data_IF_827030913725
#
_entry.id   IF_827030913725
#
_cell.length_a   1.000
_cell.length_b   1.000
_cell.length_c   1.000
_cell.angle_alpha   90.00
_cell.angle_beta   90.00
_cell.angle_gamma   90.00
#
_symmetry.space_group_name_H-M   'P 1'
#
loop_
_entity.id
_entity.type
_entity.pdbx_description
1 polymer ?
#
# COMPACT_ATOMS: atom_id res chain seq x y z
N UNK A 1 7.78 -10.08 -10.88
CA UNK A 1 7.38 -10.60 -12.17
C UNK A 1 6.00 -10.69 -11.78
N UNK A 2 4.97 -10.02 -13.11
CA UNK A 2 3.73 -10.05 -13.06
C UNK A 2 2.90 -11.31 -14.74
N UNK A 3 2.40 -12.19 -13.95
CA UNK A 3 2.03 -13.03 -14.62
C UNK A 3 0.53 -13.07 -15.43
N UNK A 4 -0.39 -12.85 -16.54
CA UNK A 4 -2.14 -12.84 -16.03
C UNK A 4 -2.38 -12.18 -15.38
N UNK A 5 -1.72 -10.53 -14.95
CA UNK A 5 -2.29 -9.85 -13.86
C UNK A 5 -2.02 -9.84 -12.81
N UNK A 6 -1.50 -11.11 -12.70
CA UNK A 6 -1.10 -11.46 -10.88
C UNK A 6 0.57 -11.33 -10.77
N UNK A 7 0.97 -10.42 -9.54
CA UNK A 7 2.78 -10.63 -9.02
C UNK A 7 2.72 -12.01 -8.97
N UNK A 8 3.80 -12.39 -9.06
CA UNK A 8 4.17 -14.18 -9.03
C UNK A 8 5.66 -14.63 -8.27
N UNK A 9 6.64 -13.65 -8.81
CA UNK A 9 7.62 -13.53 -8.13
C UNK A 9 8.26 -12.31 -7.75
N UNK A 10 8.87 -11.77 -6.60
CA UNK A 10 9.19 -10.34 -6.15
C UNK A 10 10.85 -10.48 -5.77
N UNK A 11 11.51 -8.81 -5.83
CA UNK A 11 12.84 -9.11 -5.78
C UNK A 11 12.68 -7.72 -5.00
N UNK A 12 13.43 -7.28 -4.11
CA UNK A 12 13.42 -5.99 -3.82
C UNK A 12 14.65 -5.61 -2.97
N UNK A 13 16.00 -4.82 -3.38
CA UNK A 13 17.18 -4.65 -2.58
C UNK A 13 17.05 -3.52 -2.03
N UNK A 14 17.22 -3.69 -0.67
CA UNK A 14 17.84 -2.05 0.75
C UNK A 14 19.10 -2.30 0.96
N UNK A 15 19.72 -0.78 -0.07
CA UNK A 15 20.99 -0.80 0.38
C UNK A 15 21.55 -0.06 1.77
N UNK A 16 21.09 -0.71 3.00
CA UNK A 16 21.25 -0.26 3.78
C UNK A 16 22.36 -1.26 4.84
N UNK A 17 23.15 -0.86 5.39
CA UNK A 17 24.38 -1.42 6.49
C UNK A 17 24.74 -2.52 5.42
N UNK A 18 26.59 -2.11 5.18
CA UNK A 18 26.94 -3.17 5.07
C UNK A 18 26.91 -3.10 3.29
N UNK A 19 26.15 -4.29 3.10
CA UNK A 19 25.77 -5.57 1.97
C UNK A 19 24.98 -4.84 1.44
N UNK A 20 23.77 -4.82 2.71
CA UNK A 20 22.49 -4.58 1.96
C UNK A 20 21.48 -5.95 2.44
N UNK A 21 20.23 -5.28 2.16
CA UNK A 21 19.20 -6.92 1.80
C UNK A 21 18.37 -6.95 1.08
N UNK A 22 18.11 -8.13 0.77
CA UNK A 22 17.12 -8.42 -0.40
C UNK A 22 15.45 -9.03 0.27
N UNK A 23 14.80 -8.77 -0.12
CA UNK A 23 13.59 -8.68 0.28
C UNK A 23 12.93 -9.45 -0.63
N UNK A 24 12.14 -10.72 -1.04
CA UNK A 24 11.92 -11.78 -2.01
C UNK A 24 10.69 -12.32 -1.38
N UNK A 25 9.70 -12.57 -2.72
CA UNK A 25 8.78 -13.40 -2.46
C UNK A 25 8.81 -14.51 -3.87
N UNK A 26 7.97 -15.46 -3.56
CA UNK A 26 7.52 -16.01 -4.68
C UNK A 26 5.90 -16.68 -4.43
N UNK A 27 4.67 -16.56 -5.15
CA UNK A 27 3.29 -16.87 -4.59
C UNK A 27 3.21 -18.27 -4.34
N UNK A 28 2.44 -18.37 -3.06
CA UNK A 28 2.45 -19.54 -2.21
C UNK A 28 3.55 -19.77 -1.79
N UNK A 29 4.65 -19.50 -1.02
CA UNK A 29 5.92 -19.29 -1.05
C UNK A 29 6.75 -19.07 0.32
N UNK A 30 5.91 -17.61 0.65
CA UNK A 30 6.69 -16.71 1.27
C UNK A 30 7.23 -15.87 1.15
N UNK A 31 7.16 -14.81 2.29
CA UNK A 31 8.24 -13.64 2.29
C UNK A 31 9.36 -13.68 2.60
N UNK A 32 10.92 -13.58 2.52
CA UNK A 32 12.07 -13.64 3.19
C UNK A 32 12.86 -12.80 3.05
N UNK A 33 13.45 -12.26 3.96
CA UNK A 33 14.50 -10.89 3.95
C UNK A 33 16.20 -11.97 3.78
N UNK A 34 16.67 -11.81 2.85
CA UNK A 34 17.60 -13.02 2.88
C UNK A 34 17.29 -14.32 3.08
N UNK A 35 17.57 -15.32 4.12
CA UNK A 35 17.21 -16.22 4.45
C UNK A 35 16.17 -16.49 5.56
N UNK A 36 16.02 -15.71 6.18
CA UNK A 36 14.96 -15.54 7.00
C UNK A 36 13.94 -15.33 6.76
N UNK A 37 12.63 -16.05 7.04
CA UNK A 37 11.27 -15.99 6.31
C UNK A 37 10.97 -14.69 7.33
N UNK A 38 10.03 -13.96 6.58
CA UNK A 38 8.95 -12.76 7.04
C UNK A 38 7.94 -13.33 7.36
N UNK A 39 7.13 -12.83 8.51
CA UNK A 39 5.75 -13.18 8.89
C UNK A 39 5.51 -11.81 9.47
N UNK A 40 4.19 -10.78 8.74
CA UNK A 40 3.54 -9.95 9.49
C UNK A 40 2.72 -10.94 10.99
N UNK A 41 2.82 -9.76 11.98
CA UNK A 41 2.40 -10.34 13.31
C UNK A 41 1.52 -8.66 13.69
N UNK A 42 0.57 -8.49 13.47
CA UNK A 42 -0.49 -6.83 13.96
C UNK A 42 -1.22 -7.55 14.70
N UNK A 43 -2.02 -6.71 15.25
CA UNK A 43 -2.54 -6.27 16.25
C UNK A 43 -3.93 -6.29 15.71
N UNK A 44 -5.35 -6.16 16.63
CA UNK A 44 -6.85 -5.71 16.45
C UNK A 44 -6.69 -4.29 15.71
N UNK A 45 -5.59 -3.42 16.02
CA UNK A 45 -6.00 -2.14 15.05
C UNK A 45 -5.03 -1.12 15.25
N UNK A 46 -4.69 -0.12 14.71
CA UNK A 46 -3.28 0.89 14.20
C UNK A 46 -2.85 0.82 15.88
N UNK A 47 -1.53 0.74 16.67
CA UNK A 47 -1.17 1.30 17.38
C UNK A 47 -0.46 2.69 17.03
N UNK A 48 -0.36 3.80 18.26
CA UNK A 48 0.32 4.89 18.08
C UNK A 48 1.87 5.18 17.70
N UNK A 49 2.12 4.19 18.62
CA UNK A 49 3.97 4.11 19.08
C UNK A 49 4.62 3.56 17.69
N UNK A 50 3.87 3.35 16.05
CA UNK A 50 4.05 2.58 15.40
C UNK A 50 4.21 3.26 13.92
N UNK A 51 4.90 3.31 12.98
CA UNK A 51 4.82 3.83 11.96
C UNK A 51 4.37 3.40 10.50
N UNK A 52 2.98 4.49 10.22
CA UNK A 52 2.28 3.94 9.02
C UNK A 52 2.81 5.02 7.61
N UNK A 53 2.83 4.36 6.73
CA UNK A 53 3.42 5.01 5.33
C UNK A 53 2.44 5.60 4.65
N UNK A 54 2.15 6.72 4.73
CA UNK A 54 1.00 7.89 3.79
C UNK A 54 1.71 8.77 2.91
N UNK A 55 1.24 9.06 1.72
CA UNK A 55 1.90 10.26 1.06
C UNK A 55 1.55 11.39 1.72
N UNK A 56 2.44 12.57 1.74
CA UNK A 56 2.77 13.75 2.21
C UNK A 56 1.35 14.67 1.90
N UNK A 57 0.49 14.39 0.96
CA UNK A 57 -0.42 15.17 0.81
C UNK A 57 -1.97 14.28 1.20
N UNK A 58 -1.44 13.38 1.83
CA UNK A 58 -2.90 12.31 2.27
C UNK A 58 -3.98 12.74 2.71
N UNK A 59 -3.78 14.17 3.64
CA UNK A 59 -4.76 15.19 4.51
C UNK A 59 -5.71 15.45 3.32
N UNK A 60 -5.28 15.74 1.93
CA UNK A 60 -5.97 16.12 0.45
C UNK A 60 -7.26 15.17 -0.07
N UNK A 61 -6.71 14.53 0.28
CA UNK A 61 -7.18 12.81 -0.52
C UNK A 61 -7.95 12.33 0.19
N UNK A 62 -7.77 11.63 1.75
CA UNK A 62 -8.27 11.48 2.92
C UNK A 62 -9.02 11.97 3.80
N UNK A 63 -10.12 11.22 4.06
CA UNK A 63 -10.45 11.89 5.99
C UNK A 63 -10.39 10.71 6.63
N UNK A 64 -10.08 10.96 7.85
CA UNK A 64 -10.37 9.87 9.06
C UNK A 64 -11.60 10.12 9.79
N UNK A 65 -12.31 8.83 10.14
CA UNK A 65 -13.84 8.67 10.48
C UNK A 65 -13.41 7.54 12.31
N UNK A 66 -14.26 8.11 13.17
CA UNK A 66 -13.80 6.96 14.07
C UNK A 66 -12.42 7.09 15.28
N UNK A 67 -11.88 8.31 15.28
CA UNK A 67 -10.95 8.70 15.90
C UNK A 67 -9.60 7.91 15.10
N UNK A 68 -9.20 7.14 13.89
CA UNK A 68 -8.38 6.80 13.72
C UNK A 68 -7.51 7.95 13.36
N UNK A 69 -7.43 8.88 13.34
CA UNK A 69 -6.11 9.85 12.57
C UNK A 69 -5.35 9.34 14.29
N UNK A 70 -5.65 9.65 15.42
CA UNK A 70 -5.29 9.44 16.60
C UNK A 70 -4.82 7.86 17.19
N UNK A 71 -5.00 6.54 16.06
CA UNK A 71 -4.64 6.03 16.08
C UNK A 71 -3.80 5.04 15.17
N UNK A 72 -3.61 5.85 13.93
CA UNK A 72 -2.92 5.65 12.72
C UNK A 72 -1.30 5.53 13.34
N UNK A 73 -0.32 5.78 14.42
CA UNK A 73 0.62 6.27 14.56
C UNK A 73 1.59 7.43 14.09
N UNK A 74 2.49 7.33 14.06
CA UNK A 74 3.41 8.50 13.33
C UNK A 74 3.84 8.09 11.50
N UNK A 75 2.97 9.05 11.26
CA UNK A 75 2.75 9.18 10.23
C UNK A 75 4.34 9.50 9.02
N UNK A 76 4.70 8.58 8.08
CA UNK A 76 5.81 9.01 7.19
C UNK A 76 5.62 9.14 5.98
N UNK A 77 6.49 9.77 4.98
CA UNK A 77 6.55 9.12 3.56
C UNK A 77 7.66 9.65 3.61
N UNK A 78 7.97 8.47 2.71
CA UNK A 78 9.39 7.92 2.55
C UNK A 78 10.15 8.32 0.51
N UNK A 79 9.12 8.53 0.28
CA UNK A 79 9.28 8.95 -1.07
C UNK A 79 9.38 7.68 -2.28
N UNK A 80 9.07 6.53 -1.82
CA UNK A 80 9.55 5.40 -2.65
C UNK A 80 8.23 3.88 -2.07
N UNK A 81 7.30 3.77 -3.14
CA UNK A 81 6.38 2.86 -2.49
C UNK A 81 6.93 1.59 -2.66
N UNK A 82 7.63 0.79 -3.44
CA UNK A 82 8.60 -0.39 -3.58
C UNK A 82 8.93 -0.42 -1.76
N UNK A 83 9.92 0.50 -1.17
CA UNK A 83 10.68 0.49 -0.11
C UNK A 83 9.50 0.50 1.18
N UNK A 84 8.22 1.43 0.87
CA UNK A 84 7.46 1.35 2.06
C UNK A 84 6.84 0.34 2.02
N UNK A 85 5.83 -0.34 1.32
CA UNK A 85 5.77 -1.71 1.37
C UNK A 85 6.95 -2.59 1.53
N UNK A 86 7.85 -2.70 0.74
CA UNK A 86 9.26 -3.60 1.73
C UNK A 86 9.32 -3.55 3.44
N UNK A 87 9.23 -2.48 3.89
CA UNK A 87 9.24 -1.62 5.32
C UNK A 87 7.84 -2.73 5.89
N UNK A 88 6.66 -2.74 5.08
CA UNK A 88 5.52 -3.08 5.61
C UNK A 88 5.62 -4.35 5.44
N UNK A 89 5.84 -5.17 4.24
CA UNK A 89 5.95 -6.93 4.29
C UNK A 89 7.30 -7.09 5.96
N UNK A 90 8.29 -6.47 6.04
CA UNK A 90 9.19 -6.34 6.93
C UNK A 90 8.47 -6.51 8.62
N UNK A 91 7.35 -5.89 8.75
CA UNK A 91 6.03 -5.46 9.81
C UNK A 91 6.87 -3.62 10.44
N UNK A 92 8.14 -3.84 9.75
CA UNK A 92 8.69 -1.87 10.48
C UNK A 92 7.57 -1.07 10.33
N UNK A 93 6.60 -1.08 9.26
CA UNK A 93 5.28 -0.39 8.94
C UNK A 93 4.05 -1.27 9.26
N UNK A 94 2.93 -0.60 10.12
CA UNK A 94 2.18 -1.38 10.40
C UNK A 94 1.00 -1.38 9.05
N UNK A 95 0.98 -0.23 8.34
CA UNK A 95 0.43 0.44 7.40
C UNK A 95 0.81 1.10 6.10
N UNK A 96 0.71 0.65 5.00
CA UNK A 96 1.35 1.50 3.70
C UNK A 96 0.24 1.92 2.83
N UNK A 97 -0.23 3.58 2.58
CA UNK A 97 -1.23 3.33 2.13
C UNK A 97 -0.65 4.46 1.07
N UNK A 98 -0.87 4.22 -0.76
CA UNK A 98 -0.37 4.91 -1.48
C UNK A 98 -1.81 5.03 -2.45
N UNK A 99 -1.99 6.79 -2.64
CA UNK A 99 -2.70 7.15 -4.31
C UNK A 99 -2.39 6.90 -5.43
N UNK A 100 -3.14 6.07 -6.40
CA UNK A 100 -2.62 6.03 -7.70
C UNK A 100 -1.42 6.01 -7.92
N UNK A 101 -0.12 5.05 -7.39
CA UNK A 101 0.98 4.87 -8.18
C UNK A 101 0.94 3.72 -9.64
N UNK A 102 1.98 3.64 -9.83
CA UNK A 102 1.82 2.78 -11.17
C UNK A 102 2.39 1.52 -10.87
N UNK A 103 2.02 0.42 -11.91
CA UNK A 103 2.10 -0.94 -11.74
C UNK A 103 3.51 -1.28 -11.15
N UNK A 104 4.42 -0.99 -11.94
CA UNK A 104 5.78 -1.10 -11.43
C UNK A 104 5.98 -0.45 -10.05
N UNK A 105 5.71 -0.04 -9.29
CA UNK A 105 5.89 1.20 -8.11
C UNK A 105 5.53 -0.40 -7.25
N UNK A 106 4.51 -1.16 -7.47
CA UNK A 106 3.57 -1.45 -6.50
C UNK A 106 3.36 -3.15 -6.75
N UNK A 107 3.82 -3.72 -7.51
CA UNK A 107 3.60 -5.12 -8.26
C UNK A 107 4.51 -5.90 -7.34
N UNK A 108 6.16 -5.98 -7.03
CA UNK A 108 6.86 -6.19 -6.22
C UNK A 108 6.13 -6.20 -4.72
N UNK A 109 6.00 -5.17 -4.04
CA UNK A 109 5.71 -4.84 -2.97
C UNK A 109 4.36 -5.63 -2.68
N UNK A 110 3.46 -5.59 -3.65
CA UNK A 110 1.92 -6.14 -3.13
C UNK A 110 2.10 -7.67 -3.05
N UNK A 111 2.85 -8.14 -3.67
CA UNK A 111 3.93 -9.47 -3.41
C UNK A 111 4.36 -10.30 -2.16
N UNK A 112 5.21 -9.49 -1.81
CA UNK A 112 6.16 -8.93 -0.93
C UNK A 112 4.83 -9.26 0.59
N UNK A 113 4.11 -8.37 0.74
CA UNK A 113 3.33 -8.29 1.78
C UNK A 113 2.09 -9.35 1.66
N UNK A 114 1.41 -9.67 0.73
CA UNK A 114 0.69 -11.03 0.50
C UNK A 114 1.85 -11.90 0.95
N UNK A 115 2.35 -12.94 0.77
CA UNK A 115 3.08 -13.58 0.90
C UNK A 115 4.00 -13.51 2.61
N UNK A 116 3.96 -12.62 2.95
CA UNK A 116 3.98 -12.28 4.52
C UNK A 116 3.14 -12.68 5.55
N UNK A 117 1.69 -13.12 5.15
CA UNK A 117 0.75 -12.98 5.75
C UNK A 117 0.16 -12.00 5.84
N UNK A 118 -0.03 -10.81 5.34
CA UNK A 118 -0.58 -9.27 5.11
C UNK A 118 -1.96 -9.38 4.26
N UNK A 119 -2.69 -7.99 4.48
CA UNK A 119 -3.73 -8.16 3.22
C UNK A 119 -2.99 -6.35 2.25
N UNK A 120 -3.89 -6.41 0.95
CA UNK A 120 -3.86 -5.44 0.67
C UNK A 120 -4.43 -5.43 0.03
N UNK A 121 -5.28 -4.41 0.13
CA UNK A 121 -6.39 -3.41 -0.89
C UNK A 121 -6.26 -2.55 -1.35
N UNK A 122 -7.52 -2.81 -2.48
CA UNK A 122 -7.46 -1.62 -3.42
C UNK A 122 -8.76 -1.31 -3.30
N UNK A 123 -8.56 0.05 -3.92
CA UNK A 123 -9.68 0.67 -4.69
C UNK A 123 -9.77 1.92 -6.01
N UNK A 124 -10.61 1.19 -7.02
CA UNK A 124 -10.26 1.63 -8.27
C UNK A 124 -11.35 2.93 -8.08
N UNK A 125 -11.26 3.85 -9.98
CA UNK A 125 -12.27 4.10 -9.80
C UNK A 125 -14.22 3.66 -9.85
N UNK A 126 -13.90 2.60 -10.51
CA UNK A 126 -14.39 0.98 -10.73
C UNK A 126 -15.59 0.33 -9.43
N UNK A 127 -14.17 0.47 -8.48
CA UNK A 127 -15.32 -0.04 -6.87
C UNK A 127 -15.68 1.32 -6.22
N UNK A 128 -16.82 0.96 -5.62
CA UNK A 128 -17.80 1.24 -4.58
C UNK A 128 -16.66 1.89 -3.46
N UNK A 129 -15.18 0.53 -3.36
CA UNK A 129 -15.07 0.69 -1.79
C UNK A 129 -13.75 0.12 -1.69
N UNK A 130 -13.18 -0.10 -0.83
CA UNK A 130 -11.95 -1.44 -0.75
C UNK A 130 -12.26 -2.66 -0.89
N UNK A 131 -11.45 -2.91 -2.04
CA UNK A 131 -11.82 -4.49 -2.35
C UNK A 131 -10.09 -5.11 -1.78
N UNK A 132 -10.41 -6.61 -1.60
CA UNK A 132 -9.30 -7.40 -1.65
C UNK A 132 -8.16 -7.26 -3.10
N UNK A 133 -6.82 -7.38 -2.92
CA UNK A 133 -6.48 -7.06 -4.38
C UNK A 133 -6.24 -8.52 -4.76
N UNK A 134 -6.98 -8.83 -6.04
CA UNK A 134 -6.85 -9.82 -6.70
C UNK A 134 -6.07 -10.00 -7.50
N UNK A 135 -5.94 -8.77 -8.39
CA UNK A 135 -4.91 -9.36 -9.66
C UNK A 135 -4.87 -7.21 -10.02
N UNK A 136 -3.89 -6.76 -10.83
CA UNK A 136 -3.51 -5.92 -11.82
C UNK A 136 -4.48 -5.36 -13.10
N UNK A 137 -5.27 -7.21 -13.50
CA UNK A 137 -6.23 -7.06 -14.51
C UNK A 137 -6.71 -8.25 -14.35
N UNK A 138 -7.48 -8.48 -15.97
CA UNK A 138 -7.41 -10.01 -15.87
C UNK A 138 -7.04 -10.81 -16.93
N UNK A 139 -7.12 -11.75 -17.04
CA UNK A 139 -6.15 -13.44 -17.98
C UNK A 139 -6.16 -12.28 -19.04
N UNK A 140 -6.83 -11.77 -19.82
CA UNK A 140 -6.53 -11.02 -21.37
C UNK A 140 -6.16 -9.52 -21.14
N UNK A 141 -5.61 -8.97 -19.93
CA UNK A 141 -4.99 -7.86 -19.74
C UNK A 141 -4.07 -7.52 -20.80
N UNK A 142 -4.00 -6.44 -21.75
CA UNK A 142 -2.70 -5.90 -22.54
C UNK A 142 -1.81 -5.05 -21.52
N UNK A 143 -0.54 -5.42 -22.23
CA UNK A 143 0.65 -4.45 -21.21
C UNK A 143 -0.01 -3.02 -21.27
N UNK A 144 -0.68 -2.35 -22.39
CA UNK A 144 -1.40 -1.28 -22.20
C UNK A 144 -2.25 -1.33 -21.49
N UNK A 145 -2.87 -1.52 -20.71
CA UNK A 145 -3.81 -1.71 -19.64
C UNK A 145 -3.02 -1.86 -18.59
N UNK A 146 -2.11 -3.11 -18.63
CA UNK A 146 -1.20 -2.62 -17.15
C UNK A 146 -0.57 -1.15 -17.08
N UNK A 147 -0.19 -0.84 -17.80
CA UNK A 147 0.26 0.83 -17.89
C UNK A 147 -0.41 1.48 -17.54
N UNK A 148 -1.19 1.63 -17.73
CA UNK A 148 -2.32 2.67 -17.66
C UNK A 148 -3.56 2.06 -15.85
N UNK A 149 -3.14 0.67 -15.96
CA UNK A 149 -3.70 0.40 -14.18
C UNK A 149 -3.71 1.90 -13.41
N UNK A 150 -4.58 2.41 -12.70
CA UNK A 150 -4.78 3.04 -11.27
C UNK A 150 -5.28 2.32 -10.34
N UNK A 151 -5.02 2.83 -8.90
CA UNK A 151 -5.87 2.01 -7.94
C UNK A 151 -5.09 2.86 -6.47
N UNK A 152 -6.18 2.83 -5.64
CA UNK A 152 -5.61 3.43 -4.53
C UNK A 152 -5.24 1.65 -3.58
N UNK A 153 -3.68 1.85 -3.01
CA UNK A 153 -3.40 0.38 -2.33
C UNK A 153 -3.25 1.02 -1.08
N UNK A 154 -3.58 0.27 -0.06
CA UNK A 154 -3.73 0.09 1.33
C UNK A 154 -3.33 -1.35 1.75
N UNK A 155 -2.06 -1.74 2.36
CA UNK A 155 -1.34 -2.46 2.82
C UNK A 155 -0.62 -2.88 4.04
N UNK A 156 -0.56 -4.06 4.48
CA UNK A 156 -0.76 -4.28 6.17
C UNK A 156 -0.67 -5.25 6.43
N UNK A 157 -1.00 -5.30 8.26
CA UNK A 157 -1.61 -6.56 8.76
C UNK A 157 -2.67 -7.07 8.46
N UNK A 158 -3.02 -7.82 8.13
CA UNK A 158 -4.97 -8.36 7.93
C UNK A 158 -5.76 -7.07 8.85
N UNK A 159 -6.05 -7.54 10.19
CA UNK A 159 -6.89 -6.49 10.74
C UNK A 159 -7.01 -5.28 10.81
N UNK A 160 -5.51 -5.03 10.37
CA UNK A 160 -5.63 -3.08 10.66
C UNK A 160 -6.19 -2.95 9.87
N UNK A 161 -5.21 -3.51 8.24
CA UNK A 161 -5.78 -2.80 7.06
C UNK A 161 -7.12 -2.75 6.58
N UNK A 162 -8.32 -4.06 6.96
CA UNK A 162 -9.73 -3.83 7.66
C UNK A 162 -10.16 -2.77 8.45
N UNK A 163 -9.57 -2.81 9.38
CA UNK A 163 -9.61 -1.69 10.76
C UNK A 163 -9.91 -0.14 10.00
N UNK A 164 -8.52 -0.09 9.11
CA UNK A 164 -8.25 1.75 8.35
C UNK A 164 -9.30 1.76 7.29
N UNK A 165 -9.43 0.48 6.28
CA UNK A 165 -10.52 0.60 5.06
C UNK A 165 -11.63 0.93 5.59
N UNK A 166 -12.24 0.58 6.35
CA UNK A 166 -13.57 1.02 6.67
C UNK A 166 -14.08 2.40 7.46
N UNK A 167 -12.80 3.05 8.03
CA UNK A 167 -12.51 4.55 8.49
C UNK A 167 -12.12 5.75 8.05
N UNK A 168 -11.30 5.00 6.59
CA UNK A 168 -10.18 5.91 5.44
C UNK A 168 -11.86 6.91 4.71
N UNK A 169 -12.13 7.83 4.81
CA UNK A 169 -13.29 8.44 4.05
C UNK A 169 -12.20 8.96 2.41
N UNK A 170 -12.13 8.87 1.24
CA UNK A 170 -11.87 9.49 0.11
C UNK A 170 -12.79 10.85 -0.09
N UNK A 171 -11.75 11.84 -0.14
CA UNK A 171 -12.59 13.20 -0.40
C UNK A 171 -12.48 13.59 -1.48
N UNK A 172 -13.65 13.78 -2.36
CA UNK A 172 -13.72 13.56 -3.66
C UNK A 172 -13.32 15.20 -3.84
N UNK A 173 -12.51 15.04 -5.55
CA UNK A 173 -11.68 15.82 -5.77
C UNK A 173 -12.80 17.27 -5.71
N UNK A 174 -13.91 17.40 -6.18
CA UNK A 174 -14.84 18.93 -6.59
C UNK A 174 -14.59 19.64 -5.01
N UNK A 175 -14.43 19.27 -3.88
CA UNK A 175 -14.28 20.25 -3.22
C UNK A 175 -13.20 21.06 -3.08
N UNK A 176 -11.93 20.05 -3.65
CA UNK A 176 -10.88 20.65 -3.09
C UNK A 176 -9.94 21.46 -4.51
N UNK A 177 -10.75 21.29 -5.74
CA UNK A 177 -10.69 22.54 -6.86
C UNK A 177 -11.51 23.90 -6.57
N UNK A 178 -12.57 23.66 -5.98
CA UNK A 178 -13.50 25.10 -5.47
C UNK A 178 -12.39 25.64 -4.23
N UNK A 179 -11.74 25.12 -3.57
CA UNK A 179 -10.97 25.70 -2.22
C UNK A 179 -9.57 26.22 -2.76
N UNK A 180 -9.05 25.76 -3.71
CA UNK A 180 -7.90 26.12 -4.28
C UNK A 180 -8.35 27.22 -5.54
N UNK A 181 -9.75 27.23 -6.20
CA UNK A 181 -10.00 28.31 -6.72
C UNK A 181 -10.54 29.34 -6.28
N UNK A 182 -11.02 29.39 -4.84
CA UNK A 182 -11.24 30.35 -4.17
C UNK A 182 -10.14 31.37 -3.49
N UNK A 183 -8.80 30.30 -2.73
CA UNK A 183 -7.77 31.08 -2.35
C UNK A 183 -7.24 31.73 -3.53
N UNK A 184 -7.12 31.15 -5.12
CA UNK A 184 -6.51 31.88 -6.01
C UNK A 184 -7.14 33.03 -6.58
N UNK A 185 -8.20 33.30 -5.84
CA UNK A 185 -9.14 34.82 -6.00
C UNK A 185 -9.01 36.12 -4.88
N UNK A 186 -8.00 35.23 -4.04
CA UNK A 186 -7.63 36.35 -3.04
C UNK A 186 -6.26 37.21 -2.99
#
# INVERSE_FOLDING_TARGET
>A
VVFRGIPVVAAVFLPWRDSGSIIHARIDNGTFENDRRLKLVGGESPQRGRLSGLPSYYWAMFGFRNGLRRQIGEIRSLGSVVYELALTARGSMQISLFYSPKIWDVAAGVLLVKEAGGDVRVRTQKTHGWEPFLSFGSRTTTLQELYDWRGTILAGDQNITQYVSRRLIYRRRLLFRLRRWLQDKR
#
